data_IF_240603821261
#
_entry.id   IF_240603821261
#
_cell.length_a   1.000
_cell.length_b   1.000
_cell.length_c   1.000
_cell.angle_alpha   90.00
_cell.angle_beta   90.00
_cell.angle_gamma   90.00
#
_symmetry.space_group_name_H-M   'P 1'
#
loop_
_entity.id
_entity.type
_entity.pdbx_description
1 polymer ?
#
# COMPACT_ATOMS: atom_id res chain seq x y z
N UNK A 1 0.19 10.29 -1.32
CA UNK A 1 0.54 10.24 -2.88
C UNK A 1 -1.17 8.49 -3.11
N UNK A 2 -1.02 7.98 -2.07
CA UNK A 2 -1.80 6.87 -2.31
C UNK A 2 -3.09 6.94 -2.29
N UNK A 3 -3.59 7.95 -1.55
CA UNK A 3 -4.93 8.24 -1.88
C UNK A 3 -5.67 8.79 -3.01
N UNK A 4 -4.63 9.39 -3.99
CA UNK A 4 -4.51 10.04 -5.49
C UNK A 4 -4.61 8.30 -5.94
N UNK A 5 -3.81 7.74 -6.01
CA UNK A 5 -3.30 6.56 -6.97
C UNK A 5 -4.89 6.03 -6.71
N UNK A 6 -5.37 5.75 -5.53
CA UNK A 6 -6.07 4.73 -5.17
C UNK A 6 -7.98 5.41 -5.70
N UNK A 7 -7.97 6.91 -5.95
CA UNK A 7 -9.21 7.70 -6.92
C UNK A 7 -8.58 7.42 -7.47
N UNK A 8 -7.71 7.47 -8.38
CA UNK A 8 -7.44 7.39 -10.04
C UNK A 8 -7.84 5.81 -10.60
N UNK A 9 -7.33 4.89 -9.86
CA UNK A 9 -7.86 3.87 -10.36
C UNK A 9 -8.84 3.11 -10.38
N UNK A 10 -9.74 3.77 -9.07
CA UNK A 10 -11.74 3.14 -8.93
C UNK A 10 -12.44 4.56 -8.92
N UNK A 11 -11.90 5.25 -9.60
CA UNK A 11 -13.24 6.32 -10.15
C UNK A 11 -13.15 5.93 -11.44
N UNK A 12 -12.67 5.58 -12.21
CA UNK A 12 -13.13 4.97 -13.93
C UNK A 12 -14.34 4.27 -14.11
N UNK A 13 -14.35 4.02 -15.33
CA UNK A 13 -15.74 3.07 -15.31
C UNK A 13 -15.15 2.11 -15.36
N UNK A 14 -14.20 1.48 -16.04
CA UNK A 14 -13.66 0.19 -15.82
C UNK A 14 -13.66 -0.57 -14.39
N UNK A 15 -13.30 0.25 -13.60
CA UNK A 15 -13.41 -0.04 -11.79
C UNK A 15 -13.75 0.92 -11.07
N UNK A 16 -15.11 1.05 -11.53
CA UNK A 16 -15.70 1.86 -10.47
C UNK A 16 -16.24 1.33 -9.67
N UNK A 17 -15.85 1.71 -8.26
CA UNK A 17 -16.74 1.22 -7.23
C UNK A 17 -17.07 2.58 -6.37
N UNK A 18 -17.97 2.12 -4.85
CA UNK A 18 -18.27 3.03 -4.41
C UNK A 18 -17.92 4.92 -3.83
N UNK A 19 -18.08 5.41 -3.33
CA UNK A 19 -16.98 6.06 -3.01
C UNK A 19 -16.78 6.02 -1.41
N UNK A 20 -17.77 5.02 -0.80
CA UNK A 20 -17.17 4.57 0.61
C UNK A 20 -16.41 3.94 0.65
N UNK A 21 -16.20 3.23 -0.26
CA UNK A 21 -15.32 2.05 -0.92
C UNK A 21 -13.60 2.34 -0.86
N UNK A 22 -14.05 3.85 -1.69
CA UNK A 22 -12.85 4.81 -1.82
C UNK A 22 -12.28 5.11 -0.73
N UNK A 23 -12.95 5.38 -0.29
CA UNK A 23 -12.40 6.00 1.32
C UNK A 23 -12.08 5.10 2.11
N UNK A 24 -12.71 3.91 2.36
CA UNK A 24 -12.13 2.87 3.15
C UNK A 24 -10.96 2.15 3.14
N UNK A 25 -10.77 1.97 1.32
CA UNK A 25 -9.41 1.66 0.74
C UNK A 25 -8.60 2.15 1.20
N UNK A 26 -8.85 3.80 0.82
CA UNK A 26 -7.94 4.71 1.83
C UNK A 26 -7.51 4.64 3.03
N UNK A 27 -8.72 4.66 3.68
CA UNK A 27 -8.55 4.76 5.41
C UNK A 27 -7.30 3.81 6.08
N UNK A 28 -7.54 2.42 5.18
CA UNK A 28 -6.78 1.15 5.01
C UNK A 28 -4.87 1.24 4.57
N UNK A 29 -4.93 2.19 3.41
CA UNK A 29 -3.60 2.63 2.94
C UNK A 29 -3.04 3.32 4.27
N UNK A 30 -3.98 4.40 4.95
CA UNK A 30 -3.18 5.52 5.56
C UNK A 30 -3.44 4.51 7.06
N UNK A 31 -3.75 3.84 7.53
CA UNK A 31 -3.31 2.59 8.78
C UNK A 31 -2.04 2.29 9.09
N UNK A 32 -1.99 1.06 7.64
CA UNK A 32 -0.78 0.90 7.10
C UNK A 32 0.90 1.95 7.15
N UNK A 33 0.34 3.25 7.50
CA UNK A 33 1.23 4.39 7.33
C UNK A 33 1.10 4.57 9.44
N UNK A 34 0.44 4.26 10.42
CA UNK A 34 0.18 4.64 11.45
C UNK A 34 1.42 4.37 12.23
N UNK A 35 1.53 4.95 13.13
CA UNK A 35 3.09 5.24 13.82
C UNK A 35 3.47 3.48 14.45
N UNK A 36 2.54 2.80 14.77
CA UNK A 36 2.45 1.76 15.54
C UNK A 36 2.69 0.50 14.07
N UNK A 37 3.08 0.87 12.89
CA UNK A 37 3.70 0.08 12.01
C UNK A 37 5.11 1.05 11.31
N UNK A 38 5.07 2.07 12.17
CA UNK A 38 6.79 2.44 11.59
C UNK A 38 7.79 2.19 12.11
N UNK A 39 8.25 0.88 12.02
CA UNK A 39 9.38 0.18 12.22
C UNK A 39 9.84 -0.97 11.95
N UNK A 40 10.97 -1.00 12.18
CA UNK A 40 11.96 -2.01 11.62
C UNK A 40 10.88 -3.25 11.70
N UNK A 41 10.43 -3.92 12.10
CA UNK A 41 9.90 -5.08 12.05
C UNK A 41 8.33 -5.01 11.47
N UNK A 42 7.87 -4.40 10.83
CA UNK A 42 6.98 -3.34 9.65
C UNK A 42 7.38 -3.22 8.68
N UNK A 43 8.69 -3.13 8.14
CA UNK A 43 9.23 -2.56 6.83
C UNK A 43 8.94 -3.24 6.02
N UNK A 44 8.43 -4.10 5.81
CA UNK A 44 7.25 -5.41 4.84
C UNK A 44 6.35 -4.71 4.49
N UNK A 45 5.56 -3.90 5.56
CA UNK A 45 4.33 -3.05 5.25
C UNK A 45 4.60 -1.85 4.25
N UNK A 46 5.77 -1.02 3.98
CA UNK A 46 6.30 -0.39 3.38
C UNK A 46 7.28 -0.37 1.99
N UNK A 47 7.52 -2.17 1.46
CA UNK A 47 8.20 -2.46 0.70
C UNK A 47 10.17 -2.10 1.02
N UNK A 48 10.29 -2.49 2.13
CA UNK A 48 11.10 -2.11 2.68
C UNK A 48 11.99 -3.13 4.02
N UNK A 49 12.95 -3.46 3.74
CA UNK A 49 13.51 -4.37 4.48
C UNK A 49 14.08 -4.00 5.72
N UNK A 50 14.14 -4.72 7.15
CA UNK A 50 14.62 -4.60 8.44
C UNK A 50 16.40 -4.45 8.20
N UNK A 51 17.04 -4.35 9.18
CA UNK A 51 18.24 -4.25 9.19
C UNK A 51 18.55 -6.02 9.65
N UNK A 52 19.65 -6.30 8.59
CA UNK A 52 19.82 -7.54 8.25
C UNK A 52 19.38 -8.95 7.53
N UNK A 53 18.26 -8.12 7.43
CA UNK A 53 16.92 -8.53 6.08
C UNK A 53 17.87 -8.65 4.80
N UNK A 54 17.58 -9.65 3.84
CA UNK A 54 17.82 -9.27 2.51
C UNK A 54 16.48 -9.08 1.94
N UNK A 55 16.96 -8.32 0.80
CA UNK A 55 15.55 -7.82 -0.14
C UNK A 55 14.81 -9.14 -0.60
N UNK A 56 15.24 -10.44 -0.93
CA UNK A 56 14.08 -11.41 -1.04
C UNK A 56 13.11 -11.92 -0.06
N UNK A 57 14.26 -11.80 1.52
CA UNK A 57 12.97 -12.29 2.54
C UNK A 57 11.90 -11.21 2.91
N UNK A 58 12.67 -10.07 2.47
CA UNK A 58 11.37 -8.60 3.03
C UNK A 58 10.50 -9.10 1.65
N UNK A 59 10.53 -8.81 0.66
CA UNK A 59 9.80 -9.39 -0.52
C UNK A 59 8.77 -10.31 0.16
N UNK A 60 9.08 -11.71 0.48
CA UNK A 60 8.31 -12.70 0.65
C UNK A 60 7.55 -12.51 2.32
N UNK A 61 8.11 -11.99 2.82
CA UNK A 61 7.19 -10.92 4.11
C UNK A 61 5.93 -10.06 3.62
N UNK A 62 6.30 -9.09 2.53
CA UNK A 62 5.60 -8.20 1.92
C UNK A 62 4.58 -9.07 1.21
N UNK A 63 5.00 -9.94 0.23
CA UNK A 63 3.77 -10.69 -0.43
C UNK A 63 3.19 -11.74 0.63
N UNK A 64 3.37 -12.46 1.94
CA UNK A 64 2.81 -12.72 2.94
C UNK A 64 1.72 -11.63 3.69
N UNK A 65 1.99 -10.80 3.78
CA UNK A 65 1.62 -9.58 4.36
C UNK A 65 -0.27 -9.44 3.21
N UNK A 66 0.24 -9.22 2.05
CA UNK A 66 -0.40 -9.12 1.01
C UNK A 66 -1.38 -9.69 1.11
N UNK A 67 -0.76 -11.27 1.02
CA UNK A 67 -2.04 -12.26 1.10
C UNK A 67 -2.93 -12.95 2.22
N UNK A 68 -2.55 -12.24 3.50
CA UNK A 68 -2.86 -12.01 4.60
C UNK A 68 -4.54 -11.48 4.82
N UNK A 69 -4.00 -10.30 4.56
CA UNK A 69 -4.98 -9.14 3.89
C UNK A 69 -6.25 -9.11 3.00
N UNK A 70 -5.70 -10.11 2.01
CA UNK A 70 -6.75 -10.30 0.75
C UNK A 70 -7.96 -11.39 1.56
N UNK A 71 -7.47 -12.48 2.29
CA UNK A 71 -8.08 -13.45 3.30
C UNK A 71 -8.86 -12.69 3.72
N UNK A 72 -8.69 -11.96 4.76
CA UNK A 72 -9.20 -10.79 5.52
C UNK A 72 -10.17 -9.86 4.60
N UNK A 73 -9.97 -9.30 3.77
CA UNK A 73 -10.67 -8.94 2.77
C UNK A 73 -11.93 -9.80 2.44
N UNK A 74 -11.36 -10.65 2.21
CA UNK A 74 -12.42 -12.36 1.36
C UNK A 74 -13.31 -12.38 2.43
N UNK A 75 -12.70 -12.96 3.56
CA UNK A 75 -13.65 -12.99 5.12
C UNK A 75 -14.36 -11.88 5.68
N UNK A 76 -14.37 -10.78 5.81
CA UNK A 76 -14.96 -9.70 5.96
C UNK A 76 -16.34 -9.40 4.38
N UNK A 77 -15.75 -9.53 3.39
CA UNK A 77 -17.02 -9.84 2.63
C UNK A 77 -18.27 -10.69 2.66
N UNK A 78 -17.87 -11.86 3.19
CA UNK A 78 -18.73 -12.58 3.37
C UNK A 78 -18.92 -12.53 4.64
N UNK A 79 -18.53 -11.71 5.47
CA UNK A 79 -19.66 -11.53 6.67
C UNK A 79 -20.79 -9.99 6.84
N UNK A 80 -20.50 -9.74 5.34
CA UNK A 80 -21.33 -8.71 4.84
C UNK A 80 -20.28 -7.14 5.97
N UNK A 81 -18.88 -7.15 5.97
CA UNK A 81 -18.62 -5.86 6.52
C UNK A 81 -17.86 -4.99 5.62
N UNK A 82 -18.50 -4.34 4.42
CA UNK A 82 -17.97 -4.33 3.35
C UNK A 82 -17.06 -3.05 3.58
N UNK A 83 -17.35 -2.49 4.68
CA UNK A 83 -16.61 -1.47 4.81
C UNK A 83 -14.90 -1.30 5.22
N UNK A 84 -14.91 -2.28 6.19
CA UNK A 84 -13.97 -2.72 6.46
C UNK A 84 -12.78 -3.57 5.65
N UNK A 85 -13.17 -4.74 4.89
CA UNK A 85 -13.21 -5.52 3.90
C UNK A 85 -12.36 -4.65 3.17
N UNK A 86 -12.51 -3.43 2.02
CA UNK A 86 -12.19 -2.55 1.96
C UNK A 86 -11.01 -1.42 2.75
N UNK A 87 -11.21 -1.42 4.17
CA UNK A 87 -9.70 -1.25 4.82
C UNK A 87 -8.62 -2.20 5.17
N UNK A 88 -9.10 -3.35 4.95
CA UNK A 88 -8.17 -4.70 4.71
C UNK A 88 -7.55 -4.48 3.35
N UNK A 89 -8.41 -4.48 2.42
CA UNK A 89 -8.01 -4.42 1.59
C UNK A 89 -6.72 -2.67 0.70
N UNK A 90 -7.16 -1.99 1.36
CA UNK A 90 -6.83 -1.14 1.53
C UNK A 90 -5.08 -0.82 2.11
N UNK A 91 -4.68 -1.87 3.10
CA UNK A 91 -3.43 -2.23 3.42
C UNK A 91 -2.91 -3.21 2.72
N UNK A 92 -3.39 -3.89 1.64
CA UNK A 92 -2.87 -4.92 0.85
C UNK A 92 -2.14 -4.09 0.08
N UNK A 93 -2.94 -3.34 -1.07
CA UNK A 93 -2.57 -2.32 -1.52
C UNK A 93 -1.08 -1.12 -1.27
N UNK A 94 -1.00 -1.14 -0.34
CA UNK A 94 -0.26 0.33 0.35
C UNK A 94 1.63 -0.37 -0.05
N UNK A 95 1.81 -1.36 0.07
CA UNK A 95 3.02 -1.45 -0.07
C UNK A 95 3.80 -1.64 -1.49
N UNK A 96 2.05 -2.58 -2.49
CA UNK A 96 2.30 -2.41 -3.83
C UNK A 96 2.48 -0.92 -4.44
N UNK A 97 2.06 -0.06 -3.98
CA UNK A 97 2.18 1.59 -4.35
C UNK A 97 3.67 2.15 -3.84
N UNK A 98 4.29 1.83 -2.71
CA UNK A 98 5.21 1.58 -2.23
C UNK A 98 6.32 1.71 -3.07
N UNK A 99 6.48 0.55 -3.74
CA UNK A 99 7.20 -0.51 -4.52
C UNK A 99 7.61 -0.29 -5.95
N UNK A 100 6.44 0.79 -6.14
CA UNK A 100 6.59 1.51 -7.67
C UNK A 100 8.08 2.66 -6.75
N UNK A 101 7.66 3.05 -5.78
CA UNK A 101 8.46 4.82 -5.93
C UNK A 101 9.77 4.18 -5.68
N UNK A 102 10.65 4.97 -6.31
CA UNK A 102 12.38 5.44 -6.20
C UNK A 102 12.58 4.82 -4.82
N UNK A 103 12.00 6.02 -4.21
CA UNK A 103 12.69 5.83 -2.42
C UNK A 103 12.42 4.33 -1.87
N UNK A 104 11.48 3.18 -2.35
CA UNK A 104 11.58 2.12 -1.61
C UNK A 104 11.53 0.99 -2.77
N UNK A 105 12.37 1.04 -3.99
CA UNK A 105 13.12 0.58 -4.99
C UNK A 105 14.12 -0.15 -4.41
N UNK A 106 14.20 -2.10 -4.63
CA UNK A 106 14.86 -3.08 -4.00
C UNK A 106 14.58 -3.29 -2.82
N UNK A 107 13.83 -3.16 -2.26
CA UNK A 107 13.47 -3.65 -0.73
C UNK A 107 14.92 -2.47 0.03
N UNK A 108 14.66 -1.35 -0.13
CA UNK A 108 15.71 -0.45 0.96
C UNK A 108 15.99 -0.74 2.08
N UNK A 109 16.59 -0.53 3.13
CA UNK A 109 16.86 -1.02 4.18
C UNK A 109 15.91 0.27 5.27
N UNK A 110 15.57 -0.24 6.04
CA UNK A 110 14.89 0.80 7.12
C UNK A 110 16.10 0.93 7.75
N UNK A 111 16.31 2.47 7.87
CA UNK A 111 17.19 3.41 9.13
C UNK A 111 16.38 3.95 10.24
N UNK A 112 15.87 3.70 10.64
CA UNK A 112 15.52 4.23 12.22
C UNK A 112 16.53 5.82 12.39
N UNK A 113 16.09 6.95 11.74
CA UNK A 113 15.89 7.82 12.42
C UNK A 113 14.83 8.89 13.16
N UNK A 114 14.34 8.37 14.05
CA UNK A 114 12.61 7.99 14.79
C UNK A 114 12.28 9.82 14.57
N UNK A 115 12.93 10.51 14.25
CA UNK A 115 12.48 12.29 14.43
C UNK A 115 12.30 12.78 12.90
N UNK A 116 12.99 12.29 11.83
CA UNK A 116 13.25 12.96 10.91
C UNK A 116 12.40 11.84 9.51
N UNK A 117 12.67 10.92 10.50
CA UNK A 117 11.89 9.37 9.02
C UNK A 117 10.42 9.34 8.71
N UNK A 118 9.70 10.08 9.86
CA UNK A 118 8.29 9.99 9.57
C UNK A 118 8.03 11.31 8.80
N UNK A 119 8.56 12.63 9.05
CA UNK A 119 8.47 13.45 8.28
C UNK A 119 9.27 13.23 6.47
N UNK A 120 10.17 12.41 6.47
CA UNK A 120 11.35 12.12 5.34
C UNK A 120 10.00 11.19 4.48
N UNK A 121 9.40 10.65 5.04
CA UNK A 121 8.36 9.09 4.48
C UNK A 121 7.44 10.24 3.91
N UNK A 122 6.72 11.13 4.33
CA UNK A 122 6.04 11.74 4.13
C UNK A 122 6.52 13.21 3.34
N UNK A 123 7.51 13.26 2.73
CA UNK A 123 8.31 14.59 2.31
C UNK A 123 8.97 13.76 0.97
N UNK A 124 9.38 12.70 0.62
CA UNK A 124 10.17 11.99 -0.25
C UNK A 124 8.83 11.59 -0.84
N UNK A 125 7.74 11.09 -0.71
CA UNK A 125 6.35 11.05 -1.04
C UNK A 125 5.92 12.45 -1.36
N UNK A 126 6.09 13.56 -1.01
CA UNK A 126 6.25 14.64 -1.59
C UNK A 126 5.06 14.20 -3.20
N UNK A 127 3.82 14.84 -3.32
CA UNK A 127 3.23 15.20 -4.54
C UNK A 127 3.95 15.92 -5.59
N UNK A 128 4.97 16.27 -5.58
CA UNK A 128 6.05 17.47 -6.44
C UNK A 128 7.04 15.92 -7.02
N UNK A 129 7.53 14.78 -6.67
CA UNK A 129 8.15 13.68 -7.17
C UNK A 129 6.83 12.71 -8.18
N UNK A 130 5.87 12.63 -7.24
CA UNK A 130 4.71 12.16 -7.78
C UNK A 130 4.74 12.42 -9.24
N UNK A 131 3.91 13.94 -9.30
CA UNK A 131 3.80 14.42 -10.80
C UNK A 131 4.68 14.70 -11.45
N UNK A 132 5.77 14.68 -11.72
CA UNK A 132 6.98 14.51 -12.21
C UNK A 132 6.99 12.98 -12.82
N UNK A 133 6.30 12.02 -12.59
CA UNK A 133 6.62 10.64 -12.87
C UNK A 133 5.61 10.07 -13.15
N UNK A 134 4.95 10.08 -14.43
CA UNK A 134 3.52 9.55 -14.89
C UNK A 134 3.58 7.86 -15.14
N UNK A 135 4.82 7.31 -15.24
CA UNK A 135 4.90 5.80 -15.25
C UNK A 135 4.89 5.22 -13.77
N UNK A 136 5.28 6.13 -12.38
CA UNK A 136 4.86 5.54 -11.01
C UNK A 136 3.33 5.36 -10.84
N UNK A 137 2.34 6.41 -10.79
CA UNK A 137 0.85 6.44 -10.84
C UNK A 137 0.67 5.77 -12.03
N UNK A 138 1.13 5.11 -12.97
CA UNK A 138 0.09 4.09 -13.84
C UNK A 138 0.53 3.04 -13.35
N UNK A 139 2.27 2.50 -12.87
CA UNK A 139 2.13 1.12 -12.86
C UNK A 139 1.44 0.65 -11.19
N UNK A 140 1.59 1.81 -9.90
CA UNK A 140 1.18 1.63 -9.14
C UNK A 140 -0.66 1.43 -9.05
N UNK A 141 -1.28 2.20 -10.15
CA UNK A 141 -3.17 1.67 -10.67
C UNK A 141 -3.24 0.34 -11.08
N UNK A 142 -1.77 0.08 -11.34
CA UNK A 142 -2.24 -1.35 -12.58
C UNK A 142 -1.85 -2.36 -11.85
N UNK A 143 -0.99 -2.32 -10.35
CA UNK A 143 -0.51 -3.04 -9.07
C UNK A 143 -1.75 -3.51 -8.52
N UNK A 144 -2.75 -2.08 -7.83
CA UNK A 144 -3.77 -2.57 -7.38
C UNK A 144 -4.86 -2.64 -7.86
N UNK A 145 -4.84 -2.05 -9.52
CA UNK A 145 -6.25 -3.29 -9.90
C UNK A 145 -5.86 -4.64 -10.14
N UNK A 146 -4.85 -4.97 -10.66
CA UNK A 146 -4.08 -6.41 -10.23
C UNK A 146 -4.84 -7.54 -9.04
N UNK A 147 -4.56 -6.72 -7.65
CA UNK A 147 -4.80 -7.27 -6.61
C UNK A 147 -6.45 -6.96 -6.40
N UNK A 148 -6.78 -5.99 -6.75
CA UNK A 148 -8.77 -5.74 -6.60
C UNK A 148 -9.07 -7.09 -7.20
N UNK A 149 -9.08 -7.20 -8.74
CA UNK A 149 -9.69 -8.38 -9.10
C UNK A 149 -9.20 -9.74 -8.75
N UNK A 150 -7.88 -10.17 -8.18
CA UNK A 150 -7.65 -11.37 -7.70
C UNK A 150 -8.78 -11.18 -6.10
N UNK A 151 -8.78 -10.98 -5.40
CA UNK A 151 -9.45 -10.35 -4.61
C UNK A 151 -10.91 -10.71 -4.57
N UNK A 152 -11.30 -10.17 -6.11
CA UNK A 152 -12.90 -10.02 -5.94
C UNK A 152 -13.21 -11.23 -7.33
N UNK A 153 -11.76 -12.85 -7.52
CA UNK A 153 -12.27 -13.91 -7.76
C UNK A 153 -12.85 -14.84 -6.90
#
# INVERSE_FOLDING_TARGET
>A
VHNTIIATAFSSSGYRISSSAIAALQRGSVEADSSKYQDSAHSYMHAMRAPNQSAEEAAGRTVTFIMEKVAEYKSLMAAGQEGKAYEALGMAMHPLMDATSPSHEGYQEWRLIPLIDAAIHKSNETERVFNSNADYSRRSVDAIRNIYDEANR
#
